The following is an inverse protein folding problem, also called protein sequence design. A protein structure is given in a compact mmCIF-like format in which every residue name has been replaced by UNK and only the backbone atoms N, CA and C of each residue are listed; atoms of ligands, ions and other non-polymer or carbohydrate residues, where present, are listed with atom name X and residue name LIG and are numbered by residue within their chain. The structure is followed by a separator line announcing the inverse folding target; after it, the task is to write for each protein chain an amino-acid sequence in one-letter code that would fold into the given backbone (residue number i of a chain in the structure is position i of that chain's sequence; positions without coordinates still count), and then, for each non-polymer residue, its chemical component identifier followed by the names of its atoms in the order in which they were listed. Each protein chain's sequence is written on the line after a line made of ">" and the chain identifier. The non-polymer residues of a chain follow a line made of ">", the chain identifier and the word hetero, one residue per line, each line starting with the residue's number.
data_IF_002195988802
#
_entry.id   IF_002195988802
#
_cell.length_a   1.000
_cell.length_b   1.000
_cell.length_c   1.000
_cell.angle_alpha   90.00
_cell.angle_beta   90.00
_cell.angle_gamma   90.00
#
_symmetry.space_group_name_H-M   'P 1'
#
loop_
_entity.id
_entity.type
_entity.pdbx_description
1 polymer ?
#
# COMPACT_ATOMS: atom_id res chain seq x y z
N UNK A 1 29.55 2.51 -25.61
CA UNK A 1 27.84 2.53 -26.35
C UNK A 1 27.23 3.02 -24.99
N UNK A 2 26.65 4.34 -25.57
CA UNK A 2 25.82 5.35 -24.82
C UNK A 2 24.45 4.40 -24.34
N UNK A 3 24.37 4.17 -23.09
CA UNK A 3 23.00 3.62 -22.54
C UNK A 3 22.28 4.02 -22.86
N UNK A 4 21.05 4.67 -24.00
CA UNK A 4 20.07 5.70 -23.97
C UNK A 4 19.30 5.21 -22.70
N UNK A 5 18.90 6.30 -21.57
CA UNK A 5 17.69 6.01 -20.49
C UNK A 5 16.72 5.24 -21.23
N UNK A 6 16.26 4.55 -20.58
CA UNK A 6 15.56 3.76 -21.47
C UNK A 6 13.80 4.53 -20.80
N UNK A 7 12.91 4.87 -21.94
CA UNK A 7 12.17 5.93 -21.55
C UNK A 7 11.21 5.11 -20.85
N UNK A 8 10.72 5.80 -19.68
CA UNK A 8 9.76 4.70 -18.28
C UNK A 8 8.39 4.14 -19.54
N UNK A 9 8.71 2.59 -19.10
CA UNK A 9 7.86 2.41 -19.95
C UNK A 9 6.33 2.69 -19.47
N UNK A 10 5.20 3.36 -20.56
CA UNK A 10 3.86 3.38 -20.36
C UNK A 10 3.28 2.03 -19.73
N UNK A 11 3.05 1.72 -18.21
CA UNK A 11 2.81 0.87 -18.05
C UNK A 11 1.22 1.04 -17.74
N UNK A 12 0.73 0.58 -18.25
CA UNK A 12 -1.10 0.83 -18.58
C UNK A 12 -2.04 0.42 -16.74
N UNK A 13 -0.73 -0.13 -15.65
CA UNK A 13 -1.58 -0.18 -14.21
C UNK A 13 -1.19 1.50 -14.06
N UNK A 14 -0.46 2.41 -14.54
CA UNK A 14 -0.22 3.68 -14.42
C UNK A 14 -1.39 4.53 -14.70
N UNK A 15 -2.54 3.91 -15.36
CA UNK A 15 -3.73 4.35 -16.07
C UNK A 15 -4.95 4.55 -15.36
N UNK A 16 -5.79 5.29 -14.49
CA UNK A 16 -6.95 5.11 -14.37
C UNK A 16 -8.09 4.50 -15.30
N UNK A 17 -9.15 4.47 -15.07
CA UNK A 17 -9.97 4.59 -16.23
C UNK A 17 -10.72 5.83 -16.63
N UNK A 18 -10.37 6.58 -16.06
CA UNK A 18 -10.89 8.15 -16.59
C UNK A 18 -9.32 8.40 -17.65
N UNK A 19 -8.49 8.40 -17.72
CA UNK A 19 -7.05 8.54 -17.79
C UNK A 19 -7.14 7.74 -18.95
N UNK A 20 -7.66 6.61 -19.35
CA UNK A 20 -7.93 5.38 -20.24
C UNK A 20 -8.37 6.08 -21.35
N UNK A 21 -10.09 6.15 -20.78
CA UNK A 21 -10.92 7.10 -21.35
C UNK A 21 -10.53 8.24 -22.48
N UNK A 22 -9.85 9.34 -21.00
CA UNK A 22 -9.12 10.63 -22.48
C UNK A 22 -8.09 10.09 -23.32
N UNK A 23 -7.11 9.12 -23.17
CA UNK A 23 -6.60 8.82 -24.46
C UNK A 23 -6.97 8.22 -25.25
N UNK A 24 -7.87 7.24 -25.30
CA UNK A 24 -8.90 6.54 -26.27
C UNK A 24 -9.93 7.93 -26.91
N UNK A 25 -10.29 8.92 -26.39
CA UNK A 25 -11.33 9.48 -27.28
C UNK A 25 -10.57 10.29 -28.05
N UNK A 26 -9.17 10.80 -27.92
CA UNK A 26 -7.84 11.58 -28.47
C UNK A 26 -7.75 10.62 -29.86
N UNK A 27 -8.01 8.94 -29.61
CA UNK A 27 -7.49 8.04 -30.31
C UNK A 27 -8.61 8.15 -31.47
N UNK A 28 -9.85 8.29 -30.81
CA UNK A 28 -11.11 8.49 -32.10
C UNK A 28 -12.08 6.79 -31.66
N UNK A 29 -11.25 6.27 -30.46
CA UNK A 29 -11.76 4.96 -29.32
C UNK A 29 -13.45 5.23 -29.19
N UNK A 30 -14.10 4.40 -29.26
CA UNK A 30 -15.24 4.69 -28.62
C UNK A 30 -15.27 4.48 -26.51
N UNK A 31 -15.68 5.50 -25.73
CA UNK A 31 -15.87 4.93 -23.63
C UNK A 31 -15.19 3.73 -24.00
N UNK A 32 -16.15 2.33 -24.27
CA UNK A 32 -16.07 1.01 -23.95
C UNK A 32 -14.99 0.42 -24.04
N UNK A 33 -14.27 1.03 -25.48
CA UNK A 33 -12.73 0.14 -25.29
C UNK A 33 -11.86 0.46 -23.88
N UNK A 34 -11.77 1.47 -23.52
CA UNK A 34 -11.08 2.27 -22.00
C UNK A 34 -11.54 1.27 -21.09
N UNK A 35 -12.85 0.77 -21.01
CA UNK A 35 -13.28 0.28 -20.15
C UNK A 35 -12.53 -1.98 -20.09
N UNK A 36 -12.74 -2.08 -21.38
CA UNK A 36 -12.33 -3.43 -21.72
C UNK A 36 -10.91 -3.28 -21.73
N UNK A 37 -10.04 -2.29 -21.37
CA UNK A 37 -8.74 -2.60 -21.31
C UNK A 37 -8.56 -2.17 -19.97
N UNK A 38 -9.01 -1.76 -19.08
CA UNK A 38 -9.40 -1.61 -18.03
C UNK A 38 -9.17 -2.62 -17.18
N UNK A 39 -10.88 -3.41 -17.23
CA UNK A 39 -10.68 -4.72 -16.78
C UNK A 39 -9.97 -5.96 -17.18
N UNK A 40 -9.16 -6.21 -18.61
CA UNK A 40 -8.06 -6.71 -18.98
C UNK A 40 -6.63 -6.64 -18.26
N UNK A 41 -6.52 -5.62 -17.97
CA UNK A 41 -5.48 -5.17 -16.94
C UNK A 41 -5.29 -5.83 -15.56
N UNK A 42 -6.57 -5.13 -14.89
CA UNK A 42 -7.05 -5.09 -13.19
C UNK A 42 -7.83 -6.18 -12.45
N UNK A 43 -8.89 -6.32 -13.71
CA UNK A 43 -9.93 -7.72 -13.31
C UNK A 43 -8.98 -9.24 -13.57
N UNK A 44 -8.85 -9.35 -15.05
CA UNK A 44 -8.53 -10.74 -15.90
C UNK A 44 -6.61 -10.96 -15.47
N UNK A 45 -5.92 -9.78 -15.15
CA UNK A 45 -4.48 -9.58 -15.20
C UNK A 45 -3.48 -9.71 -16.43
N UNK A 46 -4.36 -9.86 -17.29
CA UNK A 46 -3.74 -9.53 -18.61
C UNK A 46 -1.94 -9.60 -18.06
N UNK A 47 -0.79 -10.11 -19.31
CA UNK A 47 0.34 -10.29 -19.49
C UNK A 47 0.93 -9.73 -20.80
N UNK A 48 -0.06 -9.46 -21.23
CA UNK A 48 0.10 -8.77 -23.11
C UNK A 48 -0.77 -8.06 -23.47
N UNK A 49 -0.57 -7.14 -23.96
CA UNK A 49 -1.42 -6.61 -25.06
C UNK A 49 -2.45 -7.45 -25.88
N UNK A 50 -1.70 -8.51 -26.48
CA UNK A 50 -1.91 -9.40 -27.58
C UNK A 50 -3.17 -10.09 -27.29
N UNK A 51 -2.93 -10.38 -25.56
CA UNK A 51 -3.93 -11.79 -25.04
C UNK A 51 -4.98 -10.69 -24.60
N UNK A 52 -5.33 -9.35 -25.41
CA UNK A 52 -6.64 -8.60 -25.09
C UNK A 52 -7.80 -8.61 -26.40
N UNK A 53 -8.04 -10.48 -26.22
CA UNK A 53 -8.12 -11.22 -27.57
C UNK A 53 -10.08 -10.50 -28.18
N UNK A 54 -10.78 -9.56 -26.91
CA UNK A 54 -12.07 -8.80 -27.66
C UNK A 54 -11.60 -7.72 -27.84
N UNK A 55 -10.13 -7.05 -27.96
CA UNK A 55 -10.11 -5.95 -28.79
C UNK A 55 -9.43 -5.87 -30.10
N UNK A 56 -10.05 -5.43 -30.88
CA UNK A 56 -9.54 -4.78 -32.52
C UNK A 56 -7.81 -5.18 -32.87
N UNK A 57 -7.59 -5.89 -33.81
CA UNK A 57 -6.03 -6.15 -33.63
C UNK A 57 -5.30 -4.29 -33.47
N UNK A 58 -6.37 -3.47 -34.57
CA UNK A 58 -5.54 -2.31 -34.53
C UNK A 58 -5.43 -1.35 -33.62
N UNK A 59 -6.43 -1.40 -32.56
CA UNK A 59 -6.30 -1.16 -31.53
C UNK A 59 -5.27 -1.72 -30.25
N UNK A 60 -4.91 -3.02 -30.37
CA UNK A 60 -3.94 -3.68 -29.60
C UNK A 60 -2.32 -3.26 -30.22
N UNK A 61 -2.40 -3.22 -31.46
CA UNK A 61 -1.03 -2.96 -32.07
C UNK A 61 -0.81 -1.25 -31.71
N UNK A 62 -2.11 -0.24 -31.83
CA UNK A 62 -1.74 1.11 -31.41
C UNK A 62 -1.08 1.16 -29.93
N UNK A 63 -1.55 0.78 -29.24
CA UNK A 63 -1.24 0.45 -27.94
C UNK A 63 -0.04 0.03 -27.68
N UNK A 64 0.73 -0.82 -28.19
CA UNK A 64 2.08 -1.27 -28.26
C UNK A 64 3.06 -0.28 -29.24
N UNK A 65 2.33 0.69 -30.11
CA UNK A 65 3.64 1.11 -30.99
C UNK A 65 3.58 2.72 -29.96
N UNK A 66 2.77 3.10 -29.37
CA UNK A 66 2.61 4.27 -28.52
C UNK A 66 3.36 4.04 -26.98
N UNK A 67 4.40 2.89 -27.00
CA UNK A 67 4.83 2.25 -25.80
C UNK A 67 4.22 1.64 -24.98
N UNK A 68 2.95 1.74 -24.79
CA UNK A 68 2.38 0.78 -24.06
C UNK A 68 2.47 -0.41 -23.48
N UNK A 69 2.59 -0.90 -22.30
CA UNK A 69 2.67 -2.19 -21.74
C UNK A 69 1.66 -2.72 -21.09
N UNK A 70 1.81 -4.06 -20.83
CA UNK A 70 1.24 -4.63 -19.47
C UNK A 70 2.14 -5.52 -19.17
N UNK A 71 3.46 -5.13 -18.26
CA UNK A 71 3.78 -6.20 -17.22
C UNK A 71 3.46 -6.08 -16.04
N UNK A 72 3.99 -7.12 -15.66
CA UNK A 72 4.34 -6.63 -13.86
C UNK A 72 5.30 -6.45 -13.31
N UNK A 73 5.76 -5.82 -12.35
CA UNK A 73 7.21 -5.75 -11.62
C UNK A 73 7.87 -7.38 -11.64
N UNK A 74 9.01 -7.36 -11.79
CA UNK A 74 9.72 -8.55 -11.42
C UNK A 74 9.48 -9.08 -10.14
N UNK A 75 9.01 -10.44 -9.68
CA UNK A 75 9.44 -10.88 -8.49
C UNK A 75 11.36 -11.47 -8.52
N UNK A 76 11.59 -10.67 -7.96
CA UNK A 76 13.36 -11.59 -7.40
C UNK A 76 13.25 -12.83 -6.84
N UNK A 77 13.17 -12.29 -5.13
CA UNK A 77 13.40 -13.72 -3.95
C UNK A 77 11.99 -14.29 -3.70
N UNK A 78 11.23 -15.14 -3.43
CA UNK A 78 10.32 -16.12 -2.73
C UNK A 78 10.96 -16.28 -1.51
N UNK A 79 10.06 -16.20 -0.08
CA UNK A 79 10.44 -16.79 0.70
C UNK A 79 9.45 -17.15 1.63
N UNK A 80 9.54 -18.10 1.71
CA UNK A 80 8.18 -19.11 2.57
C UNK A 80 8.47 -19.65 3.93
N UNK A 81 7.60 -19.13 5.00
CA UNK A 81 7.85 -19.64 6.18
C UNK A 81 6.51 -20.62 6.57
N UNK A 82 7.13 -21.37 7.95
CA UNK A 82 6.12 -22.31 8.27
C UNK A 82 4.95 -22.28 8.57
N UNK A 83 4.64 -20.71 8.76
CA UNK A 83 2.92 -20.73 8.70
C UNK A 83 2.44 -20.16 7.58
N UNK A 84 3.24 -20.37 6.14
CA UNK A 84 2.91 -19.96 5.00
C UNK A 84 2.37 -18.95 4.59
N UNK A 85 3.35 -17.83 5.80
CA UNK A 85 3.75 -16.47 5.12
C UNK A 85 4.76 -16.42 4.13
N UNK A 86 4.28 -15.47 3.17
CA UNK A 86 5.18 -15.12 1.73
C UNK A 86 5.81 -14.05 1.64
N UNK A 87 6.90 -13.56 1.67
CA UNK A 87 7.79 -12.72 0.97
C UNK A 87 8.24 -12.70 0.21
N UNK A 88 8.09 -11.46 -1.17
CA UNK A 88 8.08 -11.46 -2.23
C UNK A 88 9.04 -10.10 -2.40
N UNK A 89 10.57 -10.46 -2.75
CA UNK A 89 11.01 -9.44 -3.16
C UNK A 89 10.69 -9.12 -4.64
N UNK A 90 10.20 -7.75 -4.94
CA UNK A 90 10.17 -7.32 -5.68
C UNK A 90 10.89 -5.94 -6.28
N UNK A 91 11.54 -6.33 -7.63
CA UNK A 91 12.31 -5.86 -8.39
C UNK A 91 11.64 -4.91 -9.68
N UNK A 92 11.82 -3.18 -9.47
CA UNK A 92 11.50 -2.64 -10.30
C UNK A 92 11.93 -1.98 -11.06
N UNK A 93 11.68 -1.42 -12.35
CA UNK A 93 12.14 -0.82 -13.29
C UNK A 93 13.39 -0.38 -13.17
N UNK A 94 13.85 0.42 -12.13
CA UNK A 94 14.84 1.59 -11.88
C UNK A 94 16.00 0.58 -10.99
N UNK A 95 16.13 -0.65 -10.92
CA UNK A 95 16.32 -1.42 -10.13
C UNK A 95 16.31 -1.68 -8.95
N UNK A 96 15.99 -0.55 -7.90
CA UNK A 96 15.20 -1.04 -6.55
C UNK A 96 14.14 -1.74 -6.11
N UNK A 97 14.38 -2.54 -5.33
CA UNK A 97 13.28 -3.56 -4.73
C UNK A 97 12.95 -2.99 -3.09
N UNK A 98 11.14 -3.52 -3.44
CA UNK A 98 10.75 -3.49 -2.37
C UNK A 98 9.80 -4.81 -2.02
N UNK A 99 9.74 -5.14 -0.94
CA UNK A 99 8.81 -5.93 -0.43
C UNK A 99 7.27 -6.09 -0.04
N UNK A 100 6.35 -7.06 -0.66
CA UNK A 100 5.13 -7.42 -0.51
C UNK A 100 5.10 -9.16 0.09
N UNK A 101 4.49 -8.99 1.30
CA UNK A 101 3.99 -10.10 2.32
C UNK A 101 2.43 -10.54 1.97
N UNK A 102 2.50 -12.06 1.85
CA UNK A 102 1.32 -12.53 1.83
C UNK A 102 1.03 -13.49 3.29
N UNK A 103 0.11 -13.11 4.05
CA UNK A 103 -0.25 -13.43 5.34
C UNK A 103 -1.51 -14.31 5.18
N UNK A 104 -1.58 -15.83 5.34
CA UNK A 104 -2.70 -16.55 5.63
C UNK A 104 -3.83 -16.17 6.87
N UNK A 105 -4.64 -16.59 6.07
CA UNK A 105 -5.97 -16.07 7.37
C UNK A 105 -6.75 -17.08 7.69
N UNK A 106 -6.54 -17.92 7.52
CA UNK A 106 -7.65 -19.16 7.40
C UNK A 106 -8.54 -19.31 6.27
N UNK A 107 -8.93 -20.40 5.99
CA UNK A 107 -10.21 -20.19 4.91
C UNK A 107 -9.86 -20.12 3.46
N UNK A 108 -8.55 -20.51 3.25
CA UNK A 108 -7.67 -20.19 1.88
C UNK A 108 -7.56 -18.08 1.13
N UNK A 109 -8.12 -17.28 2.54
CA UNK A 109 -7.88 -16.32 2.36
C UNK A 109 -6.84 -15.56 3.00
N UNK A 110 -6.30 -14.72 2.29
CA UNK A 110 -4.96 -14.23 2.76
C UNK A 110 -4.97 -12.29 2.77
N UNK A 111 -4.09 -11.83 3.71
CA UNK A 111 -3.82 -10.88 3.69
C UNK A 111 -2.59 -10.38 3.09
N UNK A 112 -2.83 -9.29 2.40
CA UNK A 112 -1.76 -9.34 1.57
C UNK A 112 -0.96 -7.79 2.30
N UNK A 113 0.67 -7.37 2.71
CA UNK A 113 1.48 -6.09 2.91
C UNK A 113 1.24 -5.80 1.90
N UNK A 114 1.54 -4.14 1.83
CA UNK A 114 1.65 -3.32 0.40
C UNK A 114 2.83 -2.42 1.07
N UNK A 115 4.10 -2.39 0.22
CA UNK A 115 5.04 -1.02 0.10
C UNK A 115 4.31 -0.19 -0.22
N UNK A 116 5.09 1.53 0.11
CA UNK A 116 4.05 2.77 0.16
C UNK A 116 5.51 3.46 -1.06
N UNK A 117 6.83 2.99 -0.72
CA UNK A 117 7.93 3.90 -1.06
C UNK A 117 9.10 2.74 -1.00
N UNK A 118 10.30 3.27 -1.80
CA UNK A 118 11.87 2.18 -1.68
C UNK A 118 12.29 3.33 -0.42
N UNK A 119 12.47 2.39 0.34
CA UNK A 119 12.94 2.76 1.75
C UNK A 119 11.54 3.80 2.68
N UNK A 120 12.24 4.92 3.93
CA UNK A 120 11.30 5.30 4.52
C UNK A 120 12.13 6.91 5.03
N UNK A 121 11.84 7.78 5.07
CA UNK A 121 12.41 8.76 5.69
C UNK A 121 11.89 9.14 7.15
N UNK A 122 11.31 8.56 7.99
CA UNK A 122 10.50 9.01 9.19
C UNK A 122 11.16 8.28 10.14
N UNK A 123 12.54 7.41 9.87
CA UNK A 123 13.80 6.91 10.84
C UNK A 123 12.98 6.22 12.36
N UNK A 124 11.89 5.77 12.10
CA UNK A 124 11.69 4.67 12.94
C UNK A 124 12.85 3.91 13.71
N UNK A 125 13.37 4.32 14.53
CA UNK A 125 14.46 3.32 15.59
C UNK A 125 14.35 1.40 16.13
N UNK A 126 12.75 1.09 15.43
CA UNK A 126 12.59 -0.28 15.72
C UNK A 126 12.28 -0.29 14.27
N UNK A 127 12.63 -0.19 12.90
CA UNK A 127 12.36 -0.27 11.95
C UNK A 127 13.85 -0.34 10.75
N UNK A 128 13.84 -1.78 9.98
CA UNK A 128 14.56 -1.60 9.26
C UNK A 128 14.51 -0.71 8.05
N UNK A 129 13.37 -0.64 7.76
CA UNK A 129 12.87 0.32 6.26
C UNK A 129 13.43 1.84 6.87
N UNK A 130 13.20 1.95 8.08
CA UNK A 130 14.08 3.14 8.58
C UNK A 130 15.36 3.60 8.90
N UNK A 131 16.48 2.30 8.47
CA UNK A 131 17.65 2.59 8.74
C UNK A 131 18.18 2.50 6.74
N UNK A 132 17.32 2.61 6.10
CA UNK A 132 17.87 2.89 4.57
C UNK A 132 17.85 4.06 4.27
N UNK A 133 17.35 4.59 5.19
CA UNK A 133 16.83 6.44 4.44
C UNK A 133 15.16 6.26 2.96
N UNK A 134 15.18 7.23 2.25
CA UNK A 134 13.76 7.45 1.52
C UNK A 134 15.25 7.90 0.62
N UNK A 135 14.63 6.72 -0.79
CA UNK A 135 15.06 6.69 -2.14
C UNK A 135 14.14 7.73 -3.16
N UNK A 136 12.77 6.84 -3.22
CA UNK A 136 11.56 7.59 -3.65
C UNK A 136 10.45 7.02 -3.22
N UNK A 137 9.20 7.90 -4.02
CA UNK A 137 8.01 7.37 -3.48
C UNK A 137 7.49 6.20 -4.60
N UNK A 138 6.63 5.51 -4.56
CA UNK A 138 6.16 4.25 -6.08
C UNK A 138 5.37 5.00 -6.04
N UNK A 139 4.85 5.06 -7.71
CA UNK A 139 3.48 5.14 -8.40
C UNK A 139 2.76 4.47 -8.33
N UNK A 140 1.46 4.92 -8.43
CA UNK A 140 -0.02 4.11 -8.26
C UNK A 140 0.45 2.77 -9.06
N UNK A 141 1.28 2.76 -9.75
CA UNK A 141 0.64 1.11 -11.07
C UNK A 141 2.17 0.28 -10.19
N UNK A 142 3.19 0.79 -9.73
CA UNK A 142 4.02 0.11 -9.10
C UNK A 142 3.08 -0.63 -7.46
N UNK A 143 2.29 0.07 -7.05
CA UNK A 143 1.46 -0.32 -5.85
C UNK A 143 0.82 -1.50 -6.07
N UNK A 144 0.12 -1.24 -7.42
CA UNK A 144 -1.11 -1.96 -7.52
C UNK A 144 -0.65 -3.42 -8.47
N UNK A 145 0.70 -3.30 -9.06
CA UNK A 145 1.27 -4.43 -9.49
C UNK A 145 2.01 -5.10 -8.22
N UNK A 146 2.30 -4.67 -6.91
CA UNK A 146 2.23 -5.80 -5.71
C UNK A 146 1.15 -6.81 -5.58
N UNK A 147 -0.34 -5.70 -5.60
CA UNK A 147 -1.51 -6.63 -5.69
C UNK A 147 -1.40 -7.66 -6.96
N UNK A 148 -1.37 -7.32 -7.71
CA UNK A 148 -1.56 -8.20 -9.14
C UNK A 148 -0.15 -9.50 -9.12
N UNK A 149 0.71 -9.21 -9.10
CA UNK A 149 1.91 -10.18 -8.87
C UNK A 149 1.38 -11.03 -8.05
N UNK A 150 1.27 -10.81 -6.24
CA UNK A 150 0.93 -11.94 -5.40
C UNK A 150 -0.41 -12.79 -5.82
N UNK A 151 -1.07 -12.23 -6.51
CA UNK A 151 -2.09 -13.23 -6.76
C UNK A 151 -1.68 -14.45 -7.79
N UNK A 152 0.05 -14.56 -8.32
CA UNK A 152 0.64 -16.01 -8.61
C UNK A 152 1.18 -16.51 -8.07
N UNK A 153 1.41 -15.94 -6.74
CA UNK A 153 2.40 -16.67 -5.87
C UNK A 153 0.89 -17.50 -4.75
N UNK A 154 -0.30 -17.08 -4.96
CA UNK A 154 -1.63 -17.89 -3.92
C UNK A 154 -1.25 -19.26 -3.67
N UNK A 155 -1.87 -20.36 -2.95
CA UNK A 155 -2.59 -21.39 -3.34
C UNK A 155 -3.17 -21.34 -4.03
N UNK A 156 -3.62 -22.54 -4.34
CA UNK A 156 -4.73 -23.20 -5.66
C UNK A 156 -5.95 -22.79 -5.04
N UNK A 157 -7.16 -21.76 -5.77
CA UNK A 157 -8.21 -21.46 -4.71
C UNK A 157 -7.92 -20.73 -3.91
N UNK A 158 -6.73 -20.44 -3.54
CA UNK A 158 -6.55 -19.16 -2.00
C UNK A 158 -6.90 -17.81 -2.96
N UNK A 159 -7.21 -16.59 -2.41
CA UNK A 159 -7.43 -15.26 -2.38
C UNK A 159 -7.22 -13.85 -1.45
N UNK A 160 -6.11 -13.32 -2.03
CA UNK A 160 -6.29 -11.94 -1.14
C UNK A 160 -8.17 -11.42 -1.05
N UNK A 161 -7.57 -11.08 0.20
CA UNK A 161 -9.28 -10.84 0.60
C UNK A 161 -8.82 -9.23 1.46
N UNK A 162 -7.97 -9.00 1.90
CA UNK A 162 -7.20 -7.72 2.61
C UNK A 162 -6.40 -7.33 2.06
N UNK A 163 -6.48 -5.90 1.96
CA UNK A 163 -4.33 -5.26 1.97
C UNK A 163 -5.00 -4.13 2.98
N UNK A 164 -3.11 -4.45 3.52
CA UNK A 164 -2.94 -3.28 4.57
C UNK A 164 -1.36 -3.07 3.89
N UNK A 165 -1.42 -1.28 4.02
CA UNK A 165 -0.27 -0.83 3.73
C UNK A 165 1.25 -0.69 4.59
N UNK A 166 1.36 -1.78 4.94
CA UNK A 166 2.32 -2.04 6.03
C UNK A 166 3.64 -2.65 5.75
N UNK A 167 3.75 -2.22 4.59
CA UNK A 167 5.05 -2.38 4.01
C UNK A 167 6.28 -1.62 3.96
N UNK A 168 7.07 -1.41 2.98
CA UNK A 168 8.20 -0.81 2.95
C UNK A 168 7.37 1.18 2.86
N UNK A 169 8.00 2.23 3.38
CA UNK A 169 7.70 3.64 3.42
C UNK A 169 6.69 3.84 4.34
N UNK A 170 6.11 5.10 4.36
CA UNK A 170 5.30 5.94 4.81
C UNK A 170 4.00 6.21 4.13
N UNK A 171 2.84 5.39 3.89
CA UNK A 171 1.90 5.63 2.97
C UNK A 171 1.40 7.13 2.58
N UNK A 172 1.32 7.61 3.72
CA UNK A 172 1.12 9.20 3.79
C UNK A 172 1.98 10.36 3.56
N UNK A 173 3.09 9.80 3.45
CA UNK A 173 4.07 10.04 2.89
C UNK A 173 3.76 10.31 1.37
N UNK A 174 3.26 9.38 0.84
CA UNK A 174 3.30 8.99 -0.64
C UNK A 174 1.84 9.37 -0.94
N UNK A 175 1.43 10.32 -0.41
CA UNK A 175 -0.35 10.49 -0.66
C UNK A 175 -0.74 10.07 -2.25
N UNK A 176 0.28 10.82 -3.20
CA UNK A 176 -0.75 10.60 -4.41
C UNK A 176 -0.59 9.23 -5.15
N UNK A 177 0.53 8.74 -4.56
CA UNK A 177 0.88 7.01 -5.21
C UNK A 177 -0.33 6.66 -4.32
N UNK A 178 -0.82 6.12 -3.03
CA UNK A 178 -1.54 5.82 -2.55
C UNK A 178 -3.14 6.06 -3.07
N UNK A 179 -3.36 7.22 -2.92
CA UNK A 179 -4.46 7.29 -3.36
C UNK A 179 -5.07 6.90 -4.86
N UNK A 180 -3.46 7.05 -5.53
CA UNK A 180 -4.29 6.53 -7.27
C UNK A 180 -4.47 5.43 -7.34
N UNK A 181 -3.32 4.57 -6.04
CA UNK A 181 -3.38 2.89 -6.26
C UNK A 181 -4.97 2.82 -5.34
N UNK A 182 -5.30 3.05 -4.66
CA UNK A 182 -7.14 3.16 -4.06
C UNK A 182 -7.67 2.85 -4.84
N UNK A 183 -7.79 4.27 -5.89
CA UNK A 183 -8.67 4.00 -6.93
C UNK A 183 -9.01 3.09 -7.95
N UNK A 184 -7.69 2.50 -8.68
CA UNK A 184 -7.75 1.16 -8.89
C UNK A 184 -7.91 0.10 -8.64
N UNK A 185 -7.57 -0.44 -6.95
CA UNK A 185 -7.82 -1.31 -6.19
C UNK A 185 -9.36 -1.52 -5.75
N UNK A 186 -9.95 -0.32 -5.62
CA UNK A 186 -11.18 0.16 -4.95
C UNK A 186 -12.25 -0.13 -5.98
N UNK A 187 -11.98 0.57 -7.36
CA UNK A 187 -12.92 0.34 -8.54
C UNK A 187 -13.48 -0.61 -8.64
N UNK A 188 -14.97 -0.88 -9.05
CA UNK A 188 -15.37 -2.40 -9.36
C UNK A 188 -15.00 -2.35 -10.73
N UNK A 189 -15.17 -1.59 -11.60
CA UNK A 189 -14.07 -1.97 -13.04
C UNK A 189 -12.56 -2.28 -12.81
N UNK A 190 -12.15 -1.80 -11.81
CA UNK A 190 -10.28 -2.25 -11.52
C UNK A 190 -10.54 -3.31 -10.36
N UNK A 191 -10.10 -3.52 -9.88
CA UNK A 191 -9.36 -4.75 -8.59
C UNK A 191 -10.80 -5.02 -7.84
N UNK A 192 -11.75 -4.18 -7.71
CA UNK A 192 -12.93 -4.15 -6.95
C UNK A 192 -12.62 -4.81 -5.42
N UNK A 193 -11.84 -4.22 -4.82
CA UNK A 193 -11.39 -4.40 -3.50
C UNK A 193 -12.51 -3.51 -2.89
N UNK A 194 -13.27 -4.02 -1.63
CA UNK A 194 -14.11 -3.16 -0.54
C UNK A 194 -13.13 -2.27 0.03
N UNK A 195 -13.18 -0.94 0.40
CA UNK A 195 -12.71 -0.06 1.03
C UNK A 195 -12.60 -0.39 2.65
N UNK A 196 -13.81 -2.08 2.86
CA UNK A 196 -13.98 -1.98 4.09
C UNK A 196 -12.54 -2.97 4.64
N UNK A 197 -12.09 -3.49 3.48
CA UNK A 197 -10.92 -4.60 3.14
C UNK A 197 -9.27 -3.91 3.04
N UNK A 198 -9.72 -2.77 2.99
CA UNK A 198 -8.33 -2.08 2.65
C UNK A 198 -8.29 -1.19 4.11
N UNK A 199 -6.71 -1.21 4.30
CA UNK A 199 -5.83 -0.59 5.47
C UNK A 199 -5.00 0.04 5.20
N UNK A 200 -5.40 1.79 5.18
CA UNK A 200 -3.89 2.61 5.34
C UNK A 200 -2.88 2.51 6.80
N UNK A 201 -1.88 2.72 6.79
CA UNK A 201 -1.31 2.66 8.33
C UNK A 201 -0.25 4.05 7.97
N UNK A 202 -0.20 4.69 9.14
CA UNK A 202 0.61 5.90 9.54
C UNK A 202 1.04 5.86 10.22
N UNK A 203 2.34 6.98 10.14
CA UNK A 203 3.34 6.80 11.65
C UNK A 203 2.95 8.26 12.26
N UNK A 204 1.82 9.13 11.79
CA UNK A 204 0.94 10.68 12.25
C UNK A 204 1.57 11.68 11.63
N UNK A 205 1.29 11.43 10.13
CA UNK A 205 1.43 12.86 9.54
C UNK A 205 0.12 13.51 9.57
N UNK A 206 0.22 14.51 10.64
CA UNK A 206 -1.66 15.13 10.61
C UNK A 206 -2.11 15.43 9.88
N UNK A 207 -1.49 16.34 8.87
CA UNK A 207 -2.52 17.13 7.84
C UNK A 207 -3.23 15.84 6.95
N UNK A 208 -2.24 15.09 7.09
CA UNK A 208 -2.19 14.00 5.65
C UNK A 208 -3.09 12.88 5.82
N UNK A 209 -3.23 12.75 7.73
CA UNK A 209 -4.46 12.23 8.09
C UNK A 209 -5.64 12.74 8.12
N UNK A 210 -5.82 14.18 7.71
CA UNK A 210 -7.21 14.84 7.89
C UNK A 210 -7.36 14.85 6.41
N UNK A 211 -6.58 15.18 5.16
CA UNK A 211 -6.48 14.53 3.89
C UNK A 211 -7.52 13.41 3.46
N UNK A 212 -6.81 12.49 3.90
CA UNK A 212 -6.99 10.73 3.93
C UNK A 212 -8.46 10.67 4.29
N UNK A 213 -9.21 11.19 5.50
CA UNK A 213 -10.08 11.39 5.87
C UNK A 213 -11.40 11.85 4.82
N UNK A 214 -10.37 12.93 3.78
CA UNK A 214 -11.94 13.69 3.26
C UNK A 214 -11.46 13.04 1.88
N UNK A 215 -10.70 12.31 1.63
CA UNK A 215 -10.13 11.91 0.08
C UNK A 215 -11.24 10.63 -0.19
N UNK A 216 -11.08 9.24 1.04
CA UNK A 216 -11.69 8.20 0.65
C UNK A 216 -11.85 7.17 1.63
N UNK A 217 -12.81 6.55 1.74
CA UNK A 217 -13.43 5.88 2.99
C UNK A 217 -12.71 4.77 3.46
N UNK A 218 -11.08 4.31 3.36
CA UNK A 218 -10.63 3.23 3.89
C UNK A 218 -10.63 2.92 5.53
N UNK A 219 -9.79 1.98 5.47
CA UNK A 219 -9.86 1.77 7.34
C UNK A 219 -8.51 2.54 7.50
N UNK A 220 -8.24 2.79 8.54
CA UNK A 220 -7.27 3.40 9.10
C UNK A 220 -6.21 3.12 9.81
N UNK A 221 -5.12 2.42 10.00
CA UNK A 221 -4.02 1.82 11.15
C UNK A 221 -2.96 3.30 11.70
N UNK A 222 -3.06 3.39 12.97
CA UNK A 222 -2.10 4.12 13.25
C UNK A 222 -1.40 3.48 14.57
N UNK A 223 0.19 3.45 13.62
CA UNK A 223 1.75 3.10 14.28
C UNK A 223 1.73 4.00 15.34
N UNK A 224 1.34 3.97 17.07
CA UNK A 224 1.31 5.06 17.92
C UNK A 224 2.95 4.39 18.82
N UNK A 225 3.14 3.49 18.95
CA UNK A 225 4.11 2.50 19.61
C UNK A 225 4.61 3.10 20.78
N UNK A 226 4.15 4.20 21.47
CA UNK A 226 4.54 4.69 22.61
C UNK A 226 3.09 5.31 23.19
N UNK A 227 3.31 5.48 24.55
CA UNK A 227 2.51 5.92 25.42
C UNK A 227 2.54 7.34 26.02
N UNK A 228 3.39 7.97 25.95
CA UNK A 228 3.93 9.56 26.00
C UNK A 228 4.49 10.01 25.10
N UNK A 229 5.32 11.02 24.88
CA UNK A 229 5.69 11.75 23.71
C UNK A 229 7.51 11.41 23.93
N UNK A 230 7.83 11.51 25.60
CA UNK A 230 9.62 11.55 25.68
C UNK A 230 10.29 10.01 25.22
N UNK A 231 9.19 8.78 25.24
CA UNK A 231 9.53 7.47 24.78
C UNK A 231 9.26 7.80 23.00
N UNK A 232 8.32 8.19 22.51
CA UNK A 232 7.93 8.57 21.52
C UNK A 232 8.29 9.30 20.46
N UNK A 233 9.43 10.38 21.01
CA UNK A 233 10.42 11.57 20.79
C UNK A 233 11.71 10.88 20.15
N UNK A 234 11.85 9.61 21.33
CA UNK A 234 12.94 8.82 20.79
C UNK A 234 12.86 7.91 19.90
N UNK A 235 11.93 7.08 19.99
CA UNK A 235 11.73 5.69 18.84
C UNK A 235 10.74 6.34 17.69
N UNK A 236 10.41 7.22 17.35
CA UNK A 236 9.16 7.46 16.18
C UNK A 236 9.58 9.45 16.01
N UNK A 237 10.94 9.84 15.86
CA UNK A 237 11.22 11.07 15.74
C UNK A 237 9.84 11.91 14.77
N UNK A 238 9.37 11.42 14.31
CA UNK A 238 8.27 12.04 13.97
C UNK A 238 7.39 13.21 15.03
N UNK A 239 7.22 12.15 15.74
CA UNK A 239 6.18 12.90 17.05
C UNK A 239 6.87 14.24 17.52
N UNK A 240 8.32 14.64 17.28
CA UNK A 240 8.67 16.27 17.46
C UNK A 240 7.95 17.02 17.02
N UNK A 241 7.80 16.23 15.57
CA UNK A 241 6.64 17.41 14.67
C UNK A 241 5.33 17.09 15.19
N UNK A 242 4.77 16.20 15.32
CA UNK A 242 3.40 15.92 15.89
C UNK A 242 2.95 15.29 16.88
N UNK A 243 3.43 15.69 17.74
CA UNK A 243 3.01 15.28 19.65
C UNK A 243 1.89 14.64 19.37
N UNK A 244 1.69 13.55 20.24
CA UNK A 244 0.56 12.95 20.63
C UNK A 244 -0.65 13.61 20.83
N UNK A 245 -0.71 14.71 21.73
CA UNK A 245 -1.62 15.12 21.91
C UNK A 245 -2.37 15.90 20.49
N UNK A 246 -1.68 16.38 19.89
CA UNK A 246 -2.50 17.20 18.08
C UNK A 246 -2.64 15.76 17.47
N UNK A 247 -1.80 14.36 17.54
CA UNK A 247 -2.15 13.40 16.82
C UNK A 247 -3.20 13.00 17.31
N UNK A 248 -3.61 12.80 18.14
CA UNK A 248 -4.94 12.36 18.77
C UNK A 248 -5.98 13.04 18.71
N UNK A 249 -5.82 14.65 18.23
CA UNK A 249 -7.02 15.20 18.37
C UNK A 249 -6.97 15.16 16.82
N UNK A 250 -6.79 15.06 15.96
CA UNK A 250 -6.65 14.78 14.57
C UNK A 250 -7.41 13.41 14.13
N UNK A 251 -6.68 11.94 14.91
CA UNK A 251 -7.56 10.67 15.07
C UNK A 251 -8.87 10.48 15.66
N UNK A 252 -9.38 11.52 16.34
CA UNK A 252 -10.77 12.09 16.96
C UNK A 252 -11.24 12.85 15.79
N UNK A 253 -10.84 13.69 15.18
CA UNK A 253 -11.82 14.33 14.18
C UNK A 253 -11.78 13.72 12.64
N UNK A 254 -11.06 11.95 12.95
CA UNK A 254 -11.16 11.42 11.40
C UNK A 254 -12.35 11.07 11.21
N UNK A 255 -12.80 11.10 9.90
CA UNK A 255 -14.35 10.55 9.60
C UNK A 255 -14.44 9.07 9.77
N UNK A 256 -14.38 8.40 10.53
CA UNK A 256 -14.78 6.58 10.79
C UNK A 256 -16.53 6.59 10.62
N UNK A 257 -16.25 5.64 9.26
CA UNK A 257 -17.88 5.37 9.22
C UNK A 257 -18.56 4.55 10.00
N UNK A 258 -19.40 4.00 10.22
CA UNK A 258 -20.78 3.86 11.33
C UNK A 258 -20.36 2.49 11.92
N UNK A 259 -19.69 1.79 12.44
CA UNK A 259 -19.40 0.43 13.33
C UNK A 259 -18.35 -0.14 13.11
N UNK A 260 -17.15 1.42 12.30
CA UNK A 260 -15.92 0.63 11.85
C UNK A 260 -15.01 1.47 13.56
N UNK A 261 -13.91 0.72 13.18
CA UNK A 261 -12.80 0.32 14.16
C UNK A 261 -11.15 1.16 13.27
N UNK A 262 -10.93 2.15 14.27
CA UNK A 262 -9.17 2.57 13.65
C UNK A 262 -8.63 1.35 14.67
N UNK A 263 -7.46 0.83 13.77
CA UNK A 263 -6.58 0.26 14.30
C UNK A 263 -5.04 0.86 15.45
N UNK A 264 -4.91 0.65 16.29
CA UNK A 264 -3.95 1.47 17.10
C UNK A 264 -3.04 0.24 17.06
N UNK A 265 -1.61 0.36 16.33
CA UNK A 265 -0.46 -0.47 15.91
C UNK A 265 0.67 0.22 17.23
N UNK A 266 0.98 -1.26 18.29
CA UNK A 266 1.71 -0.67 19.34
C UNK A 266 2.61 -2.10 19.46
N UNK A 267 3.96 -1.72 18.94
CA UNK A 267 4.91 -2.70 18.86
C UNK A 267 5.57 -2.46 20.31
N UNK A 268 5.73 -3.66 20.54
CA UNK A 268 6.54 -3.71 22.34
C UNK A 268 7.81 -4.21 22.22
N UNK A 269 8.44 -3.13 22.86
CA UNK A 269 9.73 -3.45 22.97
C UNK A 269 10.09 -3.36 24.28
N UNK A 270 11.02 -4.11 24.85
CA UNK A 270 11.22 -4.51 26.45
C UNK A 270 11.88 -3.59 26.91
N UNK A 271 11.69 -3.38 28.30
CA UNK A 271 12.09 -2.21 28.80
C UNK A 271 11.79 -0.85 28.26
N UNK A 272 10.86 -0.74 26.87
CA UNK A 272 10.88 0.96 26.17
C UNK A 272 9.46 1.65 26.59
N UNK A 273 8.62 0.34 26.02
CA UNK A 273 7.03 1.26 26.25
C UNK A 273 6.17 -0.11 26.61
N UNK A 274 6.44 -1.37 27.59
CA UNK A 274 5.93 -2.60 27.57
C UNK A 274 5.68 -2.64 29.05
N UNK A 275 5.66 -1.70 29.83
CA UNK A 275 5.32 -1.80 31.02
C UNK A 275 3.79 -1.76 31.57
N UNK A 276 3.27 -2.10 32.61
CA UNK A 276 1.77 -2.00 32.95
C UNK A 276 1.42 -0.60 32.96
N UNK A 277 2.64 0.48 33.29
CA UNK A 277 2.20 1.63 33.59
C UNK A 277 1.88 2.24 32.39
N UNK A 278 2.59 2.01 31.10
CA UNK A 278 2.30 2.12 29.14
C UNK A 278 0.69 2.01 29.18
N UNK A 279 0.49 0.32 29.27
CA UNK A 279 -0.68 0.28 28.99
C UNK A 279 -1.66 0.95 29.39
N UNK A 280 -2.12 0.91 30.98
CA UNK A 280 -2.68 2.11 31.49
C UNK A 280 -2.57 3.32 30.39
N UNK A 281 -1.70 4.66 30.28
CA UNK A 281 -1.25 5.62 30.09
C UNK A 281 -1.97 4.93 28.20
N UNK A 282 -1.84 4.38 28.00
CA UNK A 282 -2.74 3.97 26.06
C UNK A 282 -3.92 3.42 26.43
N UNK A 283 -4.47 3.01 27.35
CA UNK A 283 -5.91 3.02 27.77
C UNK A 283 -6.61 4.03 27.74
N UNK A 284 -6.11 5.10 28.26
CA UNK A 284 -6.88 6.59 29.00
C UNK A 284 -6.61 7.56 27.24
N UNK A 285 -5.50 7.50 26.53
CA UNK A 285 -4.96 8.13 24.98
C UNK A 285 -6.03 7.90 24.32
N UNK A 286 -6.91 6.53 24.29
CA UNK A 286 -7.93 6.13 23.50
C UNK A 286 -9.20 5.78 23.84
N UNK A 287 -8.80 6.60 25.54
CA UNK A 287 -10.59 6.51 25.67
C UNK A 287 -11.80 7.23 25.15
N UNK A 288 -12.73 6.24 24.81
CA UNK A 288 -13.90 7.14 24.04
C UNK A 288 -13.68 6.95 22.54
N UNK A 289 -12.77 6.43 22.00
CA UNK A 289 -12.48 6.25 20.59
C UNK A 289 -12.52 5.05 20.36
N UNK A 290 -13.53 4.40 19.14
CA UNK A 290 -13.97 3.03 18.67
C UNK A 290 -13.08 2.77 18.29
N UNK A 291 -11.86 2.39 18.57
CA UNK A 291 -10.27 1.53 18.54
C UNK A 291 -10.14 -0.02 18.84
N UNK A 292 -9.19 -0.26 17.90
CA UNK A 292 -8.61 -2.14 18.21
C UNK A 292 -7.48 -1.70 18.57
N UNK A 293 -6.41 -2.04 19.75
CA UNK A 293 -5.73 -2.13 20.03
C UNK A 293 -5.08 -3.48 19.60
N UNK A 294 -3.68 -3.93 18.77
CA UNK A 294 -2.53 -4.46 17.84
C UNK A 294 -1.31 -4.45 18.85
N UNK A 295 -0.85 -5.09 19.54
CA UNK A 295 0.04 -5.80 20.00
C UNK A 295 0.97 -6.42 19.50
N UNK A 296 1.90 -5.74 18.77
CA UNK A 296 3.15 -6.13 18.01
C UNK A 296 4.09 -6.88 18.65
N UNK A 297 4.54 -8.32 18.70
CA UNK A 297 5.71 -8.83 19.28
C UNK A 297 7.19 -8.05 18.16
N UNK A 298 8.10 -6.98 18.67
CA UNK A 298 9.15 -6.72 17.52
C UNK A 298 9.88 -7.71 17.02
N UNK A 299 10.47 -7.90 16.06
CA UNK A 299 11.16 -8.55 15.29
C UNK A 299 12.02 -8.02 15.29
N UNK A 300 13.37 -9.03 15.53
CA UNK A 300 14.90 -8.05 15.01
C UNK A 300 15.57 -8.21 14.35
N UNK A 301 16.22 -7.30 13.60
CA UNK A 301 16.96 -7.45 12.54
C UNK A 301 18.74 -6.78 13.02
N UNK A 302 19.75 -7.06 12.61
CA UNK A 302 20.64 -6.80 12.02
C UNK A 302 20.88 -5.77 12.59
N UNK A 303 21.52 -4.85 13.28
CA UNK A 303 21.88 -3.30 13.37
C UNK A 303 21.29 -2.45 14.98
#
# INVERSE_FOLDING_TARGET
>A
MSVRPEIPRKNLTELGLADLQALFAEWGEPKFRAKQVYQWVFQKGARSIDGMTNLPKALRQRLSDEGYSVGRVRVGRVAESIDSTRKLAIKLDDGAAVETVLIPMGDGKFSQCLSSQVGCALDCQFCYTGTLGLSRHLTPGEIVDQVLVARDHLPEGARVTHLVYMGMGEPLHNFDGVIGSLERICDPEGLGYSHRKVTVSTSGLVPQIEKLGQTVPVNLALSLNASNDEVRDRIMPVNKRWPIATLMKALRAYPLPPRRKMTVEYVLLGGVNDSDADARRLAELVRGMPVRINLIPWNPFQG
#
